data_IF_985434391309
#
_entry.id   IF_985434391309
#
_cell.length_a   1.000
_cell.length_b   1.000
_cell.length_c   1.000
_cell.angle_alpha   90.00
_cell.angle_beta   90.00
_cell.angle_gamma   90.00
#
_symmetry.space_group_name_H-M   'P 1'
#
loop_
_entity.id
_entity.type
_entity.pdbx_description
1 polymer ?
#
# COMPACT_ATOMS: atom_id res chain seq x y z
N UNK A 1 -18.66 -12.35 13.82
CA UNK A 1 -17.56 -11.44 14.16
C UNK A 1 -17.58 -10.19 13.51
N UNK A 2 -17.89 -9.01 13.76
CA UNK A 2 -18.05 -8.36 13.13
C UNK A 2 -16.79 -6.97 13.29
N UNK A 3 -15.93 -6.88 12.51
CA UNK A 3 -14.90 -5.68 12.31
C UNK A 3 -15.62 -4.93 11.32
N UNK A 4 -16.15 -4.16 11.49
CA UNK A 4 -16.50 -2.54 10.72
C UNK A 4 -15.72 -2.39 10.14
N UNK A 5 -16.13 -2.28 8.47
CA UNK A 5 -15.25 -2.03 7.43
C UNK A 5 -14.82 -1.08 6.77
N UNK A 6 -14.56 -0.05 7.99
CA UNK A 6 -13.95 1.03 8.37
C UNK A 6 -13.36 1.69 9.22
N UNK A 7 -12.71 0.30 10.08
CA UNK A 7 -11.65 0.69 10.97
C UNK A 7 -10.18 1.29 10.50
N UNK A 8 -9.96 1.65 9.49
CA UNK A 8 -8.70 2.71 9.15
C UNK A 8 -9.10 3.84 8.16
N UNK A 9 -10.33 4.77 8.22
CA UNK A 9 -10.66 5.46 7.78
C UNK A 9 -10.12 6.52 8.50
N UNK A 10 -9.43 7.49 7.33
CA UNK A 10 -8.99 8.74 7.88
C UNK A 10 -7.49 8.55 8.45
N UNK A 11 -7.18 6.95 8.15
CA UNK A 11 -5.93 7.36 8.77
C UNK A 11 -4.50 7.21 7.78
N UNK A 12 -3.22 7.38 7.81
CA UNK A 12 -2.53 7.34 6.81
C UNK A 12 -1.46 6.60 7.15
N UNK A 13 -0.95 5.77 6.73
CA UNK A 13 0.20 4.99 6.48
C UNK A 13 1.04 4.45 5.60
N UNK A 14 2.44 4.08 6.03
CA UNK A 14 3.35 3.76 5.64
C UNK A 14 3.75 2.65 4.91
N UNK A 15 3.78 1.88 3.59
CA UNK A 15 3.72 0.75 3.65
C UNK A 15 5.52 0.37 3.18
N UNK A 16 6.00 -0.09 3.71
CA UNK A 16 7.86 -0.29 3.07
C UNK A 16 7.87 -1.39 2.89
N UNK A 17 8.86 -2.21 1.66
CA UNK A 17 9.44 -3.14 1.11
C UNK A 17 8.87 -4.08 0.57
N UNK A 18 8.17 -3.09 -0.46
CA UNK A 18 6.84 -3.64 -1.49
C UNK A 18 8.08 -3.83 -2.89
N UNK A 19 7.75 -5.23 -3.04
CA UNK A 19 8.58 -5.99 -4.36
C UNK A 19 7.67 -6.32 -5.38
N UNK A 20 6.97 -6.43 -5.26
CA UNK A 20 5.58 -7.07 -5.99
C UNK A 20 4.37 -7.54 -5.59
N UNK A 21 3.19 -7.86 -6.36
CA UNK A 21 2.43 -8.39 -6.30
C UNK A 21 2.41 -9.79 -5.16
N UNK A 22 3.32 -10.53 -5.07
CA UNK A 22 3.41 -11.67 -3.63
C UNK A 22 4.30 -10.88 -3.02
N UNK A 23 3.89 -10.03 -2.46
CA UNK A 23 4.95 -9.28 -1.20
C UNK A 23 3.72 -9.72 0.04
N UNK A 24 4.39 -9.70 1.10
CA UNK A 24 3.59 -9.89 2.28
C UNK A 24 3.27 -7.86 2.67
N UNK A 25 4.05 -7.41 2.11
CA UNK A 25 3.31 -5.60 2.52
C UNK A 25 2.43 -5.59 1.33
N UNK A 26 2.40 -6.08 -0.12
CA UNK A 26 1.25 -5.96 -0.83
C UNK A 26 -0.35 -6.57 -0.26
N UNK A 27 0.31 -7.55 0.34
CA UNK A 27 -1.15 -8.24 0.88
C UNK A 27 -1.77 -7.17 2.25
N UNK A 28 -0.77 -6.77 2.85
CA UNK A 28 -0.84 -5.53 4.14
C UNK A 28 -2.09 -4.64 3.37
N UNK A 29 -0.85 -4.07 2.35
CA UNK A 29 -1.69 -2.58 2.13
C UNK A 29 -2.92 -2.65 1.11
N UNK A 30 -3.28 -3.75 0.38
CA UNK A 30 -4.83 -4.47 0.57
C UNK A 30 -5.59 -4.24 1.27
N UNK A 31 -5.23 -4.85 2.25
CA UNK A 31 -6.32 -5.45 3.44
C UNK A 31 -6.34 -3.81 4.23
N UNK A 32 -5.34 -3.05 4.47
CA UNK A 32 -5.16 -1.66 4.86
C UNK A 32 -6.26 -0.56 3.74
N UNK A 33 -5.97 -0.73 2.64
CA UNK A 33 -6.37 0.04 1.98
C UNK A 33 -8.17 0.15 1.70
N UNK A 34 -8.47 -1.61 1.22
CA UNK A 34 -10.11 -2.12 1.81
C UNK A 34 -10.48 -1.87 3.02
N UNK A 35 -9.79 -1.45 4.03
CA UNK A 35 -10.08 -0.78 5.09
C UNK A 35 -10.33 0.62 5.40
N UNK A 36 -10.17 1.55 4.32
CA UNK A 36 -10.13 2.79 4.59
C UNK A 36 -9.07 3.99 4.37
N UNK A 37 -8.02 3.16 4.61
CA UNK A 37 -6.74 4.19 4.68
C UNK A 37 -6.30 4.54 4.00
N UNK A 38 -5.51 5.73 3.83
CA UNK A 38 -4.56 6.14 3.13
C UNK A 38 -3.29 5.74 3.16
N UNK A 39 -2.74 5.05 2.13
CA UNK A 39 -1.57 4.88 1.98
C UNK A 39 -0.57 5.22 1.07
N UNK A 40 0.72 5.45 1.85
CA UNK A 40 1.96 5.48 0.78
C UNK A 40 2.97 4.24 0.55
N UNK A 41 3.45 3.85 -0.65
CA UNK A 41 4.20 2.95 -0.22
C UNK A 41 5.85 3.27 -0.82
N UNK A 42 6.57 2.67 -0.55
CA UNK A 42 8.19 2.97 -0.80
C UNK A 42 8.83 1.55 -1.54
N UNK A 43 9.60 2.41 -2.40
CA UNK A 43 10.98 1.34 -2.99
C UNK A 43 12.07 1.97 -2.65
N UNK A 44 12.98 0.89 -2.76
CA UNK A 44 14.64 0.65 -2.45
C UNK A 44 15.56 0.64 -3.95
N UNK A 45 15.01 0.58 -4.91
CA UNK A 45 15.15 0.66 -6.60
C UNK A 45 14.43 1.16 -7.50
N UNK A 46 14.71 1.65 -8.56
CA UNK A 46 14.60 1.89 -9.93
C UNK A 46 13.57 1.19 -10.44
N UNK A 47 14.33 0.27 -10.03
CA UNK A 47 13.84 -1.27 -10.98
C UNK A 47 12.49 -1.89 -10.56
N UNK A 48 12.47 -1.39 -8.98
CA UNK A 48 11.29 -2.04 -8.56
C UNK A 48 10.51 -0.93 -8.45
N UNK A 49 10.33 0.35 -8.27
CA UNK A 49 9.37 1.44 -8.84
C UNK A 49 8.77 1.10 -9.75
N UNK A 50 9.62 0.84 -10.75
CA UNK A 50 8.22 0.30 -12.36
C UNK A 50 7.66 -0.66 -11.91
N UNK A 51 7.37 -1.66 -11.07
CA UNK A 51 6.92 -2.77 -10.51
C UNK A 51 5.68 -1.93 -9.87
N UNK A 52 6.01 -1.44 -8.42
CA UNK A 52 5.37 -0.94 -7.03
C UNK A 52 4.27 0.36 -7.62
N UNK A 53 4.67 0.35 -8.91
CA UNK A 53 3.92 2.24 -9.22
C UNK A 53 2.27 1.56 -9.89
N UNK A 54 2.44 0.68 -10.75
CA UNK A 54 0.95 -0.25 -11.21
C UNK A 54 0.21 -0.37 -9.93
N UNK A 55 0.94 -1.34 -8.84
CA UNK A 55 0.21 -1.32 -7.72
C UNK A 55 -0.26 -0.95 -6.65
N UNK A 56 0.43 0.14 -6.42
CA UNK A 56 0.02 1.76 -5.99
C UNK A 56 -1.27 2.15 -6.24
N UNK A 57 -1.21 2.76 -7.39
CA UNK A 57 -2.15 3.23 -8.23
C UNK A 57 -3.44 2.48 -8.41
N UNK A 58 -3.51 1.05 -8.20
CA UNK A 58 -4.60 0.59 -7.89
C UNK A 58 -4.93 -0.08 -6.58
N UNK A 59 -4.17 0.49 -5.54
CA UNK A 59 -4.75 0.92 -4.17
C UNK A 59 -5.75 2.17 -4.16
N UNK A 60 -5.42 3.23 -4.80
CA UNK A 60 -5.83 4.10 -4.27
C UNK A 60 -4.51 4.53 -3.72
N UNK A 61 -3.17 4.42 -3.82
CA UNK A 61 -2.18 5.25 -2.67
C UNK A 61 -1.63 6.73 -3.15
N UNK A 62 -1.85 7.19 -2.31
CA UNK A 62 -1.75 9.22 -3.22
C UNK A 62 -0.29 9.08 -3.11
N UNK A 63 0.83 8.36 -2.70
CA UNK A 63 2.52 8.70 -2.44
C UNK A 63 3.02 7.18 -2.80
N UNK A 64 4.33 7.54 -3.54
CA UNK A 64 5.11 6.31 -3.94
C UNK A 64 6.41 7.47 -3.94
N UNK A 65 7.33 6.92 -2.71
CA UNK A 65 8.38 7.98 -2.35
C UNK A 65 9.40 6.49 -2.48
N UNK A 66 10.94 7.45 -2.30
CA UNK A 66 12.03 6.68 -2.99
C UNK A 66 12.13 6.45 -0.89
N UNK A 67 12.73 5.08 -0.85
CA UNK A 67 13.03 4.91 0.37
C UNK A 67 15.06 4.86 0.54
#
# INVERSE_FOLDING_TARGET
MTASSAAMTGKRGLVMGMANDRSIAWGIAQALAGSGAELAVTYQTEQLAKRVRPLAESLGAAQELPA
#
